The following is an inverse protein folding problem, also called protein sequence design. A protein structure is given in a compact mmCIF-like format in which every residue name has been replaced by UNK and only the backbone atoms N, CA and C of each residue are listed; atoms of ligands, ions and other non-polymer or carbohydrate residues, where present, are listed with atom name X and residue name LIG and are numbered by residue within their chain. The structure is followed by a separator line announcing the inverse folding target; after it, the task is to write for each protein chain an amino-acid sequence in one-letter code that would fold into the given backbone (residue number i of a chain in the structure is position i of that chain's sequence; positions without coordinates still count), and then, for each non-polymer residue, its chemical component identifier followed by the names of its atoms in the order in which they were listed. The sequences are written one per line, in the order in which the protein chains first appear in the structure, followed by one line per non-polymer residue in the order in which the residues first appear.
data_IF_219035156035
#
_entry.id   IF_219035156035
#
_cell.length_a   1.000
_cell.length_b   1.000
_cell.length_c   1.000
_cell.angle_alpha   90.00
_cell.angle_beta   90.00
_cell.angle_gamma   90.00
#
_symmetry.space_group_name_H-M   'P 1'
#
loop_
_entity.id
_entity.type
_entity.pdbx_description
1 polymer ?
#
# COMPACT_ATOMS: atom_id res chain seq x y z
N UNK A 1 22.81 -33.09 -50.58
CA UNK A 1 22.82 -32.22 -49.67
C UNK A 1 21.71 -31.17 -49.15
N UNK A 2 21.33 -30.54 -50.51
CA UNK A 2 19.86 -29.90 -50.23
C UNK A 2 19.44 -29.94 -49.46
N UNK A 3 18.43 -30.94 -49.03
CA UNK A 3 17.82 -30.78 -47.70
C UNK A 3 18.43 -30.85 -46.54
N UNK A 4 19.72 -31.55 -46.34
CA UNK A 4 19.84 -30.73 -45.38
C UNK A 4 20.55 -29.31 -44.97
N UNK A 5 20.78 -28.99 -45.83
CA UNK A 5 21.14 -27.61 -46.31
C UNK A 5 19.74 -26.73 -45.24
N UNK A 6 18.56 -27.11 -46.39
CA UNK A 6 17.56 -26.37 -45.32
C UNK A 6 16.93 -26.79 -43.60
N UNK A 7 17.44 -27.99 -43.65
CA UNK A 7 17.28 -28.26 -42.17
C UNK A 7 18.12 -26.89 -41.51
N UNK A 8 19.04 -27.31 -41.70
CA UNK A 8 20.17 -26.47 -41.07
C UNK A 8 19.85 -24.71 -41.21
N UNK A 9 19.70 -24.30 -42.36
CA UNK A 9 19.12 -22.69 -42.53
C UNK A 9 17.80 -22.73 -41.65
N UNK A 10 16.82 -23.50 -41.37
CA UNK A 10 15.78 -23.46 -40.91
C UNK A 10 16.00 -23.75 -38.94
N UNK A 11 16.79 -24.81 -38.63
CA UNK A 11 17.25 -24.65 -37.12
C UNK A 11 17.84 -23.05 -37.10
N UNK A 12 19.21 -22.71 -37.86
CA UNK A 12 19.85 -21.05 -37.37
C UNK A 12 18.51 -20.49 -37.30
N UNK A 13 17.87 -20.18 -37.96
CA UNK A 13 16.19 -19.08 -37.67
C UNK A 13 15.65 -19.14 -36.82
N UNK A 14 15.40 -20.62 -36.19
CA UNK A 14 14.44 -20.87 -34.94
C UNK A 14 15.65 -20.33 -33.69
N UNK A 15 16.64 -21.23 -33.81
CA UNK A 15 17.81 -20.54 -32.69
C UNK A 15 18.20 -18.86 -32.57
N UNK A 16 18.11 -18.26 -34.02
CA UNK A 16 18.10 -16.62 -34.02
C UNK A 16 17.03 -16.77 -32.80
N UNK A 17 15.82 -16.78 -33.67
CA UNK A 17 14.67 -15.88 -32.86
C UNK A 17 14.61 -16.31 -31.57
N UNK A 18 14.88 -17.44 -30.44
CA UNK A 18 15.43 -17.91 -29.63
C UNK A 18 16.22 -17.19 -28.38
N UNK A 19 17.13 -17.04 -29.34
CA UNK A 19 18.29 -16.65 -28.91
C UNK A 19 17.99 -15.09 -28.77
N UNK A 20 17.62 -14.20 -29.43
CA UNK A 20 16.89 -12.85 -29.90
C UNK A 20 15.77 -12.29 -28.69
N UNK A 21 14.93 -13.72 -28.56
CA UNK A 21 13.80 -13.56 -27.72
C UNK A 21 14.40 -12.94 -26.00
N UNK A 22 15.52 -14.22 -25.50
CA UNK A 22 15.64 -14.62 -24.50
C UNK A 22 16.81 -13.52 -24.51
N UNK A 23 17.61 -12.52 -25.10
CA UNK A 23 18.48 -11.12 -24.51
C UNK A 23 17.52 -10.06 -24.77
N UNK A 24 16.52 -9.99 -25.50
CA UNK A 24 16.20 -8.82 -25.19
C UNK A 24 14.80 -8.82 -24.02
N UNK A 25 14.11 -10.38 -23.99
CA UNK A 25 13.84 -10.67 -22.18
C UNK A 25 14.65 -9.98 -21.18
N UNK A 26 15.96 -10.05 -21.47
CA UNK A 26 17.13 -9.93 -19.91
C UNK A 26 17.50 -8.29 -20.45
N UNK A 27 17.89 -7.85 -21.35
CA UNK A 27 18.04 -6.82 -21.20
C UNK A 27 16.67 -5.43 -21.03
N UNK A 28 15.27 -6.38 -20.79
CA UNK A 28 14.33 -5.72 -20.55
C UNK A 28 14.32 -6.00 -19.23
N UNK A 29 14.86 -6.62 -18.25
CA UNK A 29 14.50 -7.25 -17.39
C UNK A 29 16.12 -6.21 -16.07
N UNK A 30 16.86 -6.23 -17.00
CA UNK A 30 18.53 -5.28 -16.53
C UNK A 30 17.92 -4.13 -17.09
N UNK A 31 17.02 -3.85 -17.71
CA UNK A 31 16.32 -2.30 -17.64
C UNK A 31 15.53 -1.59 -16.50
N UNK A 32 14.36 -2.85 -15.94
CA UNK A 32 13.36 -3.02 -15.09
C UNK A 32 14.25 -2.57 -13.55
N UNK A 33 15.17 -3.46 -13.58
CA UNK A 33 15.96 -3.67 -12.29
C UNK A 33 17.04 -2.06 -12.09
N UNK A 34 16.70 -1.40 -12.75
CA UNK A 34 18.13 -0.43 -13.47
C UNK A 34 16.94 0.79 -12.37
N UNK A 35 16.03 1.18 -13.49
CA UNK A 35 14.76 2.04 -12.82
C UNK A 35 14.20 1.76 -11.56
N UNK A 36 14.26 0.12 -11.62
CA UNK A 36 13.84 0.23 -9.61
C UNK A 36 14.91 1.14 -8.63
N UNK A 37 16.42 0.79 -9.01
CA UNK A 37 17.01 0.69 -8.32
C UNK A 37 17.42 2.12 -7.56
N UNK A 38 17.02 3.28 -9.00
CA UNK A 38 17.20 4.83 -8.84
C UNK A 38 15.87 5.13 -8.17
N UNK A 39 14.81 4.00 -7.93
CA UNK A 39 13.24 4.22 -7.00
C UNK A 39 13.98 4.33 -5.45
N UNK A 40 14.25 3.37 -5.81
CA UNK A 40 15.18 2.83 -4.14
C UNK A 40 16.23 3.99 -3.65
N UNK A 41 17.10 4.20 -4.79
CA UNK A 41 18.05 5.21 -4.03
C UNK A 41 17.10 6.55 -3.32
N UNK A 42 16.22 7.09 -4.00
CA UNK A 42 15.25 7.70 -3.64
C UNK A 42 14.66 7.95 -2.53
N UNK A 43 14.32 6.46 -2.60
CA UNK A 43 12.78 6.00 -0.90
C UNK A 43 13.58 6.06 0.05
N UNK A 44 15.02 5.38 0.16
CA UNK A 44 16.08 5.14 1.13
C UNK A 44 16.96 6.32 1.75
N UNK A 45 16.38 7.38 1.36
CA UNK A 45 17.19 8.76 1.91
C UNK A 45 16.09 9.03 2.78
N UNK A 46 16.97 9.26 4.01
CA UNK A 46 16.40 9.80 5.48
C UNK A 46 15.78 11.15 5.29
N UNK A 47 14.45 10.99 5.92
CA UNK A 47 13.57 12.37 6.67
C UNK A 47 14.55 12.64 7.80
N UNK A 48 15.19 14.28 7.74
CA UNK A 48 15.91 14.71 9.06
C UNK A 48 14.80 14.95 10.10
N UNK A 49 15.10 15.01 11.73
CA UNK A 49 15.00 15.39 12.49
C UNK A 49 14.37 16.67 12.40
N UNK A 50 13.21 17.21 13.21
CA UNK A 50 13.13 18.48 13.52
C UNK A 50 14.56 19.46 14.23
N UNK A 51 15.16 20.22 12.81
CA UNK A 51 16.08 21.19 13.87
C UNK A 51 16.98 20.55 13.27
N UNK A 52 17.52 19.38 12.43
CA UNK A 52 19.04 19.13 12.23
C UNK A 52 19.05 19.80 11.09
N UNK A 53 20.25 20.46 10.74
CA UNK A 53 20.84 21.18 9.67
C UNK A 53 21.15 20.18 8.52
N UNK A 54 20.68 20.71 7.16
CA UNK A 54 21.18 20.24 6.15
C UNK A 54 22.33 19.78 5.73
N UNK A 55 23.11 18.38 5.41
CA UNK A 55 24.41 18.44 5.62
C UNK A 55 24.28 17.69 4.03
N UNK A 56 25.43 18.45 3.16
CA UNK A 56 25.06 18.65 1.45
C UNK A 56 26.01 17.34 1.13
N UNK A 57 26.56 16.24 2.08
CA UNK A 57 27.31 15.37 1.62
C UNK A 57 26.18 13.86 2.34
N UNK A 58 24.82 14.48 2.53
CA UNK A 58 23.94 12.94 3.29
C UNK A 58 22.55 13.91 2.40
N UNK A 59 21.99 13.42 1.26
CA UNK A 59 20.98 13.94 0.68
C UNK A 59 19.55 13.64 1.52
N UNK A 60 19.38 14.68 2.02
CA UNK A 60 17.76 14.15 3.43
C UNK A 60 16.22 14.91 2.78
N UNK A 61 15.65 14.38 3.01
CA UNK A 61 14.00 15.10 3.09
C UNK A 61 13.78 15.97 4.34
N UNK A 62 13.25 17.27 4.42
CA UNK A 62 12.64 17.74 5.47
C UNK A 62 11.30 16.95 5.79
N UNK A 63 10.64 16.38 5.20
CA UNK A 63 9.69 15.72 5.67
C UNK A 63 9.09 14.39 4.69
N UNK A 64 8.38 13.62 5.14
CA UNK A 64 7.86 12.29 4.82
C UNK A 64 6.92 12.53 3.54
N UNK A 65 6.34 13.61 3.32
CA UNK A 65 5.81 14.15 2.47
C UNK A 65 6.89 14.50 0.91
N UNK A 66 7.60 15.30 1.31
CA UNK A 66 8.73 15.63 0.30
C UNK A 66 9.54 14.59 -0.51
N UNK A 67 9.45 13.14 0.93
CA UNK A 67 10.18 12.15 0.32
C UNK A 67 9.14 11.74 -0.67
N UNK A 68 7.61 11.30 -0.17
CA UNK A 68 7.12 10.78 -0.93
C UNK A 68 6.61 11.34 -2.19
N UNK A 69 6.90 12.48 -2.76
CA UNK A 69 6.98 13.58 -3.79
C UNK A 69 8.08 13.23 -5.02
N UNK A 70 8.98 13.09 -4.24
CA UNK A 70 10.65 12.30 -4.79
C UNK A 70 10.32 11.63 -5.50
N UNK A 71 10.14 10.44 -4.71
CA UNK A 71 10.16 8.88 -5.23
C UNK A 71 9.08 8.53 -5.90
N UNK A 72 7.94 9.68 -6.16
CA UNK A 72 6.57 9.44 -6.67
C UNK A 72 6.80 9.64 -8.59
N UNK A 73 7.85 11.02 -8.49
CA UNK A 73 7.98 11.95 -9.83
C UNK A 73 9.30 10.85 -10.39
N UNK A 74 10.66 10.39 -9.60
CA UNK A 74 11.78 9.18 -10.06
C UNK A 74 10.71 8.03 -10.46
N UNK A 75 9.55 7.63 -9.93
CA UNK A 75 8.79 6.40 -10.71
C UNK A 75 8.06 6.38 -11.96
N UNK A 76 7.75 7.93 -12.22
CA UNK A 76 7.19 8.83 -13.18
C UNK A 76 7.98 8.42 -14.35
N UNK A 77 9.23 9.23 -14.13
CA UNK A 77 9.90 9.66 -14.89
C UNK A 77 10.80 8.11 -15.46
N UNK A 78 11.17 7.22 -14.51
CA UNK A 78 11.79 5.59 -15.19
C UNK A 78 10.33 5.10 -15.23
N UNK A 79 9.61 5.26 -15.34
CA UNK A 79 8.57 4.35 -16.27
C UNK A 79 8.26 3.33 -15.85
N UNK A 80 8.58 3.05 -14.09
CA UNK A 80 8.05 1.68 -13.75
C UNK A 80 7.50 1.52 -12.76
N UNK A 81 6.32 0.43 -12.78
CA UNK A 81 5.45 0.32 -11.78
C UNK A 81 6.24 -1.27 -10.88
N UNK A 82 7.56 -1.22 -10.77
CA UNK A 82 8.30 -2.46 -9.99
C UNK A 82 7.95 -2.92 -8.89
N UNK A 83 7.70 -1.54 -8.22
CA UNK A 83 7.30 -1.40 -6.64
C UNK A 83 6.12 -1.88 -6.53
N UNK A 84 5.34 -1.61 -7.13
CA UNK A 84 4.07 -2.57 -7.08
C UNK A 84 2.66 -1.11 -6.98
N UNK A 85 1.22 -1.78 -7.34
CA UNK A 85 0.52 -0.81 -6.91
C UNK A 85 0.54 -0.45 -5.33
N UNK A 86 0.76 -1.51 -4.53
CA UNK A 86 0.57 -1.04 -2.93
C UNK A 86 1.22 -0.15 -2.52
N UNK A 87 2.44 0.13 -3.23
CA UNK A 87 3.45 0.58 -3.01
C UNK A 87 3.32 2.56 -3.28
N UNK A 88 2.92 2.45 -4.62
CA UNK A 88 2.68 3.92 -5.34
C UNK A 88 1.48 4.58 -4.54
N UNK A 89 0.24 3.74 -4.37
CA UNK A 89 -0.93 3.85 -3.84
C UNK A 89 -0.32 4.44 -2.44
N UNK A 90 0.78 4.13 -1.35
CA UNK A 90 0.88 4.85 -0.12
C UNK A 90 1.67 5.24 -0.20
N UNK A 91 2.50 5.98 -1.09
CA UNK A 91 3.35 7.06 -1.57
C UNK A 91 1.87 8.60 -1.96
N UNK A 92 0.87 8.01 -2.85
CA UNK A 92 -0.15 9.01 -2.42
C UNK A 92 -1.12 9.58 -1.32
N UNK A 93 -1.08 8.41 -1.00
CA UNK A 93 -2.18 7.95 0.71
C UNK A 93 -0.75 9.23 1.18
N UNK A 94 0.40 9.31 1.57
CA UNK A 94 1.41 10.28 2.21
C UNK A 94 1.09 11.49 2.03
N UNK A 95 0.68 11.94 0.52
CA UNK A 95 0.66 13.10 0.00
C UNK A 95 -0.91 13.98 0.02
N UNK A 96 -1.95 13.10 0.47
CA UNK A 96 -3.18 13.25 0.80
C UNK A 96 -3.86 13.20 -0.45
N UNK A 97 -3.32 12.72 -1.55
CA UNK A 97 -4.46 12.03 -2.77
C UNK A 97 -4.68 11.05 -3.04
N UNK A 98 -5.75 11.32 -1.66
CA UNK A 98 -6.60 10.20 -1.30
C UNK A 98 -7.56 9.13 -2.89
N UNK A 99 -7.76 9.85 -4.22
CA UNK A 99 -8.48 9.68 -4.68
C UNK A 99 -7.92 8.51 -5.88
N UNK A 100 -6.45 9.50 -5.97
CA UNK A 100 -5.23 8.49 -6.64
C UNK A 100 -4.95 7.39 -5.89
N UNK A 101 -4.81 7.16 -4.28
CA UNK A 101 -4.43 6.21 -3.52
C UNK A 101 -5.41 5.34 -3.37
N UNK A 102 -6.85 5.10 -3.84
CA UNK A 102 -8.05 4.75 -3.74
C UNK A 102 -8.23 3.95 -4.78
N UNK A 103 -7.88 4.47 -6.44
CA UNK A 103 -7.82 3.93 -7.70
C UNK A 103 -6.75 3.16 -7.69
N UNK A 104 -5.53 3.54 -7.48
CA UNK A 104 -4.05 2.64 -7.04
C UNK A 104 -4.51 1.14 -6.53
N UNK A 105 -5.34 1.33 -4.88
CA UNK A 105 -5.48 0.39 -4.28
C UNK A 105 -6.06 -1.00 -4.64
N UNK A 106 -6.80 -0.25 -5.29
CA UNK A 106 -8.12 -1.66 -6.15
C UNK A 106 -8.10 -1.72 -7.14
N UNK A 107 -7.13 -1.29 -7.79
CA UNK A 107 -6.22 -2.30 -9.10
C UNK A 107 -5.64 -4.07 -8.67
N UNK A 108 -4.96 -3.69 -7.38
CA UNK A 108 -4.43 -4.75 -6.68
C UNK A 108 -5.35 -5.57 -5.24
N UNK A 109 -6.18 -5.36 -4.91
CA UNK A 109 -7.33 -5.46 -3.93
C UNK A 109 -8.06 -6.60 -4.00
N UNK A 110 -7.81 -7.20 -5.31
CA UNK A 110 -8.08 -9.14 -5.55
C UNK A 110 -6.82 -9.42 -5.37
N UNK A 111 -5.70 -9.33 -5.69
CA UNK A 111 -4.77 -10.15 -5.95
C UNK A 111 -4.25 -10.83 -4.84
N UNK A 112 -3.34 -12.27 -4.86
CA UNK A 112 -2.75 -12.86 -4.14
C UNK A 112 -2.15 -12.78 -3.65
N UNK A 113 -1.90 -13.11 -2.49
CA UNK A 113 -0.57 -12.72 -1.44
C UNK A 113 -0.19 -11.33 -0.50
N UNK A 114 0.83 -11.20 -0.26
CA UNK A 114 0.97 -10.04 0.64
C UNK A 114 0.51 -8.74 -0.09
N UNK A 115 0.63 -8.44 -1.41
CA UNK A 115 0.48 -7.17 -2.20
C UNK A 115 -1.04 -6.76 -1.93
N UNK A 116 -2.12 -7.92 -2.27
CA UNK A 116 -3.44 -8.00 -2.57
C UNK A 116 -3.99 -7.68 -1.07
N UNK A 117 -3.54 -8.16 0.12
CA UNK A 117 -3.84 -8.11 1.75
C UNK A 117 -3.40 -6.38 1.61
N UNK A 118 -2.28 -5.99 1.69
CA UNK A 118 -1.56 -4.84 1.68
C UNK A 118 -2.59 -4.15 0.67
N UNK A 119 -3.46 -3.98 -0.20
CA UNK A 119 -3.94 -3.07 -0.95
C UNK A 119 -5.02 -2.71 -0.67
N UNK A 120 -5.74 -4.33 0.35
CA UNK A 120 -7.17 -4.25 0.43
C UNK A 120 -7.27 -3.16 1.92
N UNK A 121 -5.95 -2.91 2.78
CA UNK A 121 -5.67 -2.41 4.24
C UNK A 121 -5.53 -0.71 3.35
N UNK A 122 -4.82 -0.81 2.66
CA UNK A 122 -4.67 0.65 2.20
C UNK A 122 -6.00 1.64 1.52
N UNK A 123 -6.76 0.66 0.73
CA UNK A 123 -8.10 1.03 0.27
C UNK A 123 -8.78 1.67 1.56
N UNK A 124 -8.69 0.77 2.77
CA UNK A 124 -9.72 0.67 3.75
C UNK A 124 -9.34 2.22 4.48
N UNK A 125 -7.77 2.79 4.78
CA UNK A 125 -7.49 3.69 4.76
C UNK A 125 -7.57 5.22 4.17
N UNK A 126 -7.67 4.98 3.02
CA UNK A 126 -7.62 5.99 1.95
C UNK A 126 -9.11 6.28 2.42
N UNK A 127 -9.70 5.48 2.35
CA UNK A 127 -11.20 5.70 2.49
C UNK A 127 -11.63 6.44 3.75
N UNK A 128 -11.06 6.07 4.69
CA UNK A 128 -10.86 6.94 6.10
C UNK A 128 -10.50 8.29 5.80
N UNK A 129 -9.22 8.30 5.16
CA UNK A 129 -8.39 9.52 5.20
C UNK A 129 -9.29 10.94 4.35
N UNK A 130 -10.36 10.13 3.40
CA UNK A 130 -10.46 11.11 2.53
C UNK A 130 -12.01 11.72 3.25
N UNK A 131 -12.43 10.20 3.74
CA UNK A 131 -14.11 11.13 4.66
C UNK A 131 -13.14 12.10 5.62
N UNK A 132 -12.44 12.19 6.20
CA UNK A 132 -11.96 12.68 7.55
C UNK A 132 -11.61 14.10 6.99
N UNK A 133 -11.11 14.34 5.38
CA UNK A 133 -10.76 15.73 5.44
C UNK A 133 -11.97 16.28 4.61
N UNK A 134 -13.20 16.05 4.60
CA UNK A 134 -14.29 15.68 4.24
C UNK A 134 -14.60 17.00 4.88
N UNK A 135 -14.93 18.38 4.45
CA UNK A 135 -15.66 18.94 5.37
C UNK A 135 -17.54 19.05 5.09
N UNK A 136 -18.09 18.55 4.14
CA UNK A 136 -19.49 18.10 4.58
C UNK A 136 -19.78 16.90 5.12
N UNK A 137 -20.81 17.17 6.12
CA UNK A 137 -20.82 15.94 7.43
C UNK A 137 -21.47 14.87 6.76
N UNK A 138 -22.17 15.15 5.60
CA UNK A 138 -23.15 13.80 4.90
C UNK A 138 -22.43 13.11 3.92
N UNK A 139 -21.26 13.53 3.36
CA UNK A 139 -20.30 13.38 2.54
C UNK A 139 -19.12 12.59 3.74
N UNK A 140 -18.62 13.10 4.62
CA UNK A 140 -17.94 12.53 5.49
C UNK A 140 -18.46 11.30 6.20
N UNK A 141 -19.85 11.25 6.58
CA UNK A 141 -20.37 9.98 7.34
C UNK A 141 -20.93 9.23 6.39
N UNK A 142 -21.18 9.20 5.17
CA UNK A 142 -21.15 8.32 3.80
C UNK A 142 -19.66 7.55 3.52
N UNK A 143 -18.60 8.44 3.60
CA UNK A 143 -17.18 8.30 3.52
C UNK A 143 -17.04 7.22 5.04
N UNK A 144 -17.11 7.37 6.19
CA UNK A 144 -17.10 6.90 7.33
C UNK A 144 -17.39 5.30 7.12
N UNK A 145 -18.78 5.24 6.87
CA UNK A 145 -19.48 3.73 6.03
C UNK A 145 -19.00 3.33 4.98
N UNK A 146 -18.19 3.48 4.07
CA UNK A 146 -17.86 2.98 2.85
C UNK A 146 -16.14 2.39 3.58
N UNK A 147 -15.70 3.15 4.46
CA UNK A 147 -14.28 2.83 4.88
C UNK A 147 -14.54 1.63 5.72
N UNK A 148 -15.51 2.02 6.54
CA UNK A 148 -16.21 0.68 7.79
C UNK A 148 -16.73 -0.33 6.77
N UNK A 149 -17.11 -0.53 5.48
CA UNK A 149 -17.55 -1.83 4.69
C UNK A 149 -15.92 -2.38 4.05
N UNK A 150 -15.07 -1.52 3.70
CA UNK A 150 -13.74 -2.20 3.06
C UNK A 150 -12.79 -2.83 4.39
N UNK A 151 -13.10 -2.53 5.88
CA UNK A 151 -12.32 -2.73 6.67
C UNK A 151 -13.02 -4.19 6.91
N UNK A 152 -13.84 -4.32 6.89
CA UNK A 152 -14.89 -5.74 6.82
C UNK A 152 -14.30 -6.71 5.51
N UNK A 153 -14.59 -6.06 4.71
CA UNK A 153 -13.52 -6.85 3.55
C UNK A 153 -12.68 -7.53 3.98
N UNK A 154 -11.48 -6.77 4.42
CA UNK A 154 -10.22 -6.41 4.03
C UNK A 154 -8.99 -8.16 4.86
N UNK A 155 -9.96 -8.77 5.75
CA UNK A 155 -9.66 -9.73 5.97
C UNK A 155 -10.70 -10.66 5.88
N UNK A 156 -11.11 -11.29 5.23
CA UNK A 156 -12.27 -12.27 5.19
C UNK A 156 -12.18 -13.29 6.24
N UNK A 157 -11.01 -13.87 6.67
CA UNK A 157 -10.73 -14.72 7.99
C UNK A 157 -11.04 -13.77 8.88
N UNK A 158 -12.02 -14.59 10.07
CA UNK A 158 -11.61 -13.81 11.64
C UNK A 158 -10.93 -14.09 12.44
N UNK A 159 -9.55 -14.47 12.22
CA UNK A 159 -8.45 -14.86 13.16
C UNK A 159 -7.08 -14.44 13.08
N UNK A 160 -6.45 -14.36 14.03
CA UNK A 160 -5.16 -13.91 13.71
C UNK A 160 -5.28 -12.32 13.86
N UNK A 161 -3.79 -11.58 13.87
CA UNK A 161 -3.40 -10.36 14.04
C UNK A 161 -3.98 -9.39 13.49
N UNK A 162 -3.94 -9.77 12.06
CA UNK A 162 -4.64 -8.89 10.76
C UNK A 162 -6.37 -8.31 11.28
N UNK A 163 -7.27 -9.78 11.55
CA UNK A 163 -8.17 -9.16 12.01
C UNK A 163 -8.50 -8.80 13.47
N UNK A 164 -7.88 -8.47 14.50
CA UNK A 164 -7.37 -7.46 15.46
C UNK A 164 -7.10 -6.47 14.89
N UNK A 165 -6.28 -6.22 13.84
CA UNK A 165 -6.24 -4.86 13.54
C UNK A 165 -7.94 -4.37 12.65
N UNK A 166 -8.45 -5.67 11.92
CA UNK A 166 -9.61 -5.07 11.16
C UNK A 166 -10.42 -4.47 12.06
N UNK A 167 -10.30 -5.47 13.16
CA UNK A 167 -12.02 -5.10 14.26
C UNK A 167 -11.46 -4.19 14.97
N UNK A 168 -10.57 -3.61 15.22
CA UNK A 168 -9.18 -2.32 16.15
C UNK A 168 -10.52 -0.89 15.11
N UNK A 169 -10.06 -0.97 13.85
CA UNK A 169 -10.32 -0.07 13.18
C UNK A 169 -11.91 0.39 12.63
N UNK A 170 -12.26 -0.90 12.81
CA UNK A 170 -14.07 -1.08 12.37
C UNK A 170 -14.64 -0.66 13.83
N UNK A 171 -14.19 -0.37 15.15
CA UNK A 171 -14.35 0.02 16.15
C UNK A 171 -14.41 1.47 16.42
N UNK A 172 -13.32 1.85 15.76
CA UNK A 172 -12.80 3.42 15.62
C UNK A 172 -14.09 4.39 14.42
N UNK A 173 -14.18 3.45 13.86
CA UNK A 173 -15.22 3.99 12.64
C UNK A 173 -16.93 3.94 13.42
N UNK A 174 -17.09 3.16 13.92
CA UNK A 174 -18.39 3.07 14.60
C UNK A 174 -18.26 3.52 15.77
N UNK A 175 -17.77 3.78 16.79
CA UNK A 175 -17.54 5.19 16.99
C UNK A 175 -17.77 6.79 16.61
N UNK A 176 -16.81 7.08 15.50
CA UNK A 176 -16.97 8.07 14.88
C UNK A 176 -18.75 8.17 14.20
N UNK A 177 -18.90 7.09 14.06
CA UNK A 177 -20.80 7.07 13.08
C UNK A 177 -21.81 7.15 14.47
N UNK A 178 -21.31 6.95 15.54
CA UNK A 178 -22.39 7.27 16.81
C UNK A 178 -22.52 5.64 17.49
N UNK A 179 -22.28 4.68 16.87
CA UNK A 179 -22.71 3.37 16.92
C UNK A 179 -21.37 2.96 18.02
N UNK A 180 -22.11 3.29 19.37
CA UNK A 180 -20.89 3.24 20.24
C UNK A 180 -21.32 1.78 20.84
N UNK A 181 -22.68 0.90 20.75
CA UNK A 181 -22.04 -0.22 21.19
C UNK A 181 -21.78 -1.54 20.65
N UNK A 182 -21.88 -0.85 19.16
CA UNK A 182 -21.25 -2.00 18.20
C UNK A 182 -19.77 -1.66 17.92
N UNK A 183 -19.38 -0.48 18.75
CA UNK A 183 -18.02 -0.02 18.53
C UNK A 183 -17.33 -0.71 19.79
N UNK A 184 -18.34 -0.71 20.97
CA UNK A 184 -17.40 -1.64 22.12
C UNK A 184 -17.38 -2.71 21.80
N UNK A 185 -18.52 -3.82 20.89
CA UNK A 185 -18.29 -5.06 20.49
C UNK A 185 -17.10 -5.16 20.01
N UNK A 186 -16.76 -4.43 19.03
CA UNK A 186 -15.59 -4.81 17.75
C UNK A 186 -14.48 -4.52 18.55
N UNK A 187 -14.24 -3.23 19.49
CA UNK A 187 -13.26 -3.16 20.26
C UNK A 187 -12.84 -4.33 21.46
N UNK A 188 -13.61 -5.31 22.07
CA UNK A 188 -13.65 -6.18 22.72
C UNK A 188 -12.85 -7.71 22.04
N UNK A 189 -13.72 -7.72 21.05
CA UNK A 189 -13.25 -9.07 19.79
C UNK A 189 -11.55 -7.95 19.40
N UNK A 190 -11.27 -7.05 18.53
CA UNK A 190 -10.14 -6.83 18.31
C UNK A 190 -8.89 -7.45 19.75
N UNK A 191 -8.91 -6.44 20.82
CA UNK A 191 -8.40 -7.56 22.05
C UNK A 191 -8.71 -8.86 22.31
N UNK A 192 -9.45 -9.62 22.34
CA UNK A 192 -9.28 -10.99 22.57
C UNK A 192 -8.25 -11.63 21.37
N UNK A 193 -8.65 -11.42 20.04
CA UNK A 193 -7.79 -11.60 18.90
C UNK A 193 -6.23 -10.81 18.97
N UNK A 194 -5.69 -10.05 19.42
CA UNK A 194 -4.58 -8.66 19.64
C UNK A 194 -3.96 -8.98 20.86
N UNK A 195 -4.48 -10.32 22.22
CA UNK A 195 -4.31 -10.06 23.33
C UNK A 195 -2.72 -10.03 23.34
N UNK A 196 -2.05 -10.79 22.51
CA UNK A 196 -0.47 -10.99 22.51
C UNK A 196 0.28 -9.88 21.90
N UNK A 197 -0.56 -9.13 20.98
CA UNK A 197 0.32 -7.73 20.33
C UNK A 197 0.41 -6.46 21.68
N UNK A 198 1.77 -6.05 21.42
CA UNK A 198 2.49 -4.80 22.43
C UNK A 198 1.71 -3.92 22.21
N UNK A 199 1.38 -3.49 23.10
CA UNK A 199 0.83 -2.39 22.90
C UNK A 199 -1.49 -1.44 22.53
N UNK A 200 -1.52 -2.72 22.08
CA UNK A 200 -3.00 -2.63 21.32
C UNK A 200 -4.39 -2.81 21.93
N UNK A 201 -3.93 -3.98 23.30
CA UNK A 201 -4.86 -4.11 24.47
C UNK A 201 -5.02 -2.85 25.10
N UNK A 202 -3.89 -2.11 25.54
CA UNK A 202 -3.92 -1.19 26.37
C UNK A 202 -4.33 0.53 25.44
N UNK A 203 -4.22 0.52 24.26
CA UNK A 203 -4.84 1.27 23.31
C UNK A 203 -6.42 1.15 23.22
N UNK A 204 -6.96 -0.33 23.33
CA UNK A 204 -8.39 -0.53 23.00
C UNK A 204 -8.78 -0.29 24.79
N UNK A 205 -8.09 -0.42 26.02
CA UNK A 205 -8.79 -0.09 26.89
C UNK A 205 -9.08 1.18 27.30
N UNK A 206 -8.09 2.15 26.71
CA UNK A 206 -8.37 3.20 26.55
C UNK A 206 -9.32 4.42 25.87
N UNK A 207 -9.59 3.86 24.61
CA UNK A 207 -10.68 3.90 23.74
C UNK A 207 -12.51 3.70 24.51
N UNK A 208 -12.49 2.20 24.79
CA UNK A 208 -13.33 1.54 25.79
C UNK A 208 -13.97 2.93 27.09
N UNK A 209 -12.99 2.74 27.76
CA UNK A 209 -13.11 3.71 28.65
C UNK A 209 -13.71 4.98 28.14
N UNK A 210 -13.05 5.71 27.35
CA UNK A 210 -13.93 6.79 26.51
C UNK A 210 -14.92 6.68 25.92
N UNK A 211 -15.70 5.64 25.59
CA UNK A 211 -17.26 5.31 25.21
C UNK A 211 -18.53 5.14 26.16
N UNK A 212 -17.79 4.75 27.53
CA UNK A 212 -17.78 4.59 28.16
C UNK A 212 -18.56 5.65 29.42
N UNK A 213 -17.82 7.01 29.10
CA UNK A 213 -17.63 8.30 29.70
C UNK A 213 -19.29 8.78 29.30
#
# INVERSE_FOLDING_TARGET
MKKILIVAVGAAIVLGIVFGARAWKHSKQASETASLAKVLEVAERPVRAEGEAVDAKKPSFGTLKERAAAVLDIMTKEGTDALGHAFKAGLLFDLGKFDEAIAEYRSCETQEGLDGVLCREGLALSLEGKAAANQDSAARQKGFEDALAAFKTMQPEDTGLRAAYAHYHQARLLALLGKRDDAKAAFEKAKELGKDLMDLPELIEKRLATLGA
#
